data_IF_146239381574
#
_entry.id   IF_146239381574
#
_cell.length_a   1.000
_cell.length_b   1.000
_cell.length_c   1.000
_cell.angle_alpha   90.00
_cell.angle_beta   90.00
_cell.angle_gamma   90.00
#
_symmetry.space_group_name_H-M   'P 1'
#
loop_
_entity.id
_entity.type
_entity.pdbx_description
1 polymer ?
#
# COMPACT_ATOMS: atom_id res chain seq x y z
N UNK A 1 -4.58 -17.56 -22.38
CA UNK A 1 -3.96 -17.53 -20.58
C UNK A 1 -3.03 -16.72 -20.76
N UNK A 2 -3.25 -15.41 -19.59
CA UNK A 2 -3.19 -14.51 -19.25
C UNK A 2 -2.98 -14.59 -17.95
N UNK A 3 -1.30 -14.95 -17.14
CA UNK A 3 -1.09 -14.27 -16.04
C UNK A 3 -0.69 -13.56 -16.29
N UNK A 4 -1.57 -12.09 -16.59
CA UNK A 4 -0.38 -10.81 -16.25
C UNK A 4 0.43 -10.12 -15.62
N UNK A 5 1.72 -9.79 -15.70
CA UNK A 5 2.64 -9.55 -15.00
C UNK A 5 2.32 -8.95 -13.52
N UNK A 6 2.95 -10.07 -12.79
CA UNK A 6 2.75 -9.36 -10.96
C UNK A 6 3.87 -9.18 -10.55
N UNK A 7 3.53 -7.63 -11.21
CA UNK A 7 4.98 -6.43 -10.44
C UNK A 7 4.52 -6.31 -9.19
N UNK A 8 5.00 -7.07 -8.21
CA UNK A 8 5.69 -7.29 -6.79
C UNK A 8 6.25 -5.67 -6.06
N UNK A 9 5.43 -4.79 -6.45
CA UNK A 9 5.89 -3.70 -5.25
C UNK A 9 6.36 -3.48 -3.69
N UNK A 10 7.53 -4.53 -3.66
CA UNK A 10 7.69 -4.48 -2.17
C UNK A 10 7.79 -3.65 -1.48
N UNK A 11 7.16 -2.70 -0.31
CA UNK A 11 7.38 -1.57 0.05
C UNK A 11 8.41 -2.20 1.27
N UNK A 12 9.75 -2.66 1.60
CA UNK A 12 10.17 -3.19 2.62
C UNK A 12 10.64 -2.00 3.69
N UNK A 13 10.03 -0.54 3.36
CA UNK A 13 11.25 0.44 3.75
C UNK A 13 10.13 1.24 4.91
N UNK A 14 10.12 0.89 6.24
CA UNK A 14 9.84 1.92 6.92
C UNK A 14 10.56 1.09 8.35
N UNK A 15 11.99 0.49 7.97
CA UNK A 15 13.12 0.43 9.08
C UNK A 15 14.66 0.93 8.61
N UNK A 16 14.82 2.67 8.61
CA UNK A 16 15.94 3.05 8.09
C UNK A 16 16.62 3.96 9.02
N UNK A 17 15.77 4.01 10.38
CA UNK A 17 16.16 4.59 12.17
C UNK A 17 15.88 3.88 12.94
N UNK A 18 15.84 2.79 13.45
CA UNK A 18 15.64 1.91 14.83
C UNK A 18 16.86 0.83 14.63
N UNK A 19 17.79 0.77 15.31
CA UNK A 19 19.11 -0.03 14.97
C UNK A 19 18.92 -1.43 15.70
N UNK A 20 17.40 -2.01 15.35
CA UNK A 20 16.86 -3.44 15.92
C UNK A 20 15.40 -4.10 14.77
N UNK A 21 16.54 -4.55 14.42
CA UNK A 21 15.74 -4.82 13.03
C UNK A 21 14.24 -5.88 13.39
N UNK A 22 12.88 -5.80 13.11
CA UNK A 22 11.93 -6.46 13.62
C UNK A 22 11.07 -6.17 11.77
N UNK A 23 10.40 -7.23 11.41
CA UNK A 23 10.09 -6.86 10.58
C UNK A 23 8.51 -6.85 10.05
N UNK A 24 8.26 -5.26 10.13
CA UNK A 24 7.03 -4.10 10.69
C UNK A 24 7.37 -3.37 9.63
N UNK A 25 7.03 -3.82 7.93
CA UNK A 25 6.25 -2.79 6.92
C UNK A 25 5.33 -3.62 6.06
N UNK A 26 4.54 -2.57 6.09
CA UNK A 26 3.25 -3.16 4.95
C UNK A 26 3.51 -4.03 3.82
N UNK A 27 3.26 -4.90 3.05
CA UNK A 27 3.36 -5.14 1.86
C UNK A 27 2.41 -5.00 0.90
N UNK A 28 3.05 -3.96 0.03
CA UNK A 28 2.10 -3.64 -1.71
C UNK A 28 2.18 -4.45 -2.47
N UNK A 29 1.71 -5.14 -3.40
CA UNK A 29 1.54 -5.60 -4.44
C UNK A 29 1.07 -5.01 -5.46
N UNK A 30 1.54 -4.56 -6.60
CA UNK A 30 0.96 -4.30 -8.12
C UNK A 30 0.07 -5.20 -9.26
N UNK A 31 -0.58 -5.30 -9.91
CA UNK A 31 -1.35 -5.30 -10.63
C UNK A 31 -1.68 -5.07 -12.07
N UNK A 32 -1.59 -5.37 -13.09
CA UNK A 32 -2.27 -4.64 -14.19
C UNK A 32 -3.30 -4.85 -14.16
N UNK A 33 -4.35 -3.76 -14.60
CA UNK A 33 -5.74 -4.04 -14.81
C UNK A 33 -5.80 -3.83 -16.40
N UNK A 34 -6.89 -4.34 -16.62
CA UNK A 34 -7.24 -4.03 -18.40
C UNK A 34 -8.32 -2.34 -18.16
N UNK A 35 -7.53 -1.79 -19.64
CA UNK A 35 -8.16 -0.44 -19.48
C UNK A 35 -6.89 0.70 -18.85
N UNK A 36 -5.73 -0.16 -18.50
CA UNK A 36 -5.00 1.48 -18.25
C UNK A 36 -4.65 1.86 -16.80
N UNK A 37 -5.41 0.89 -16.02
CA UNK A 37 -5.31 0.97 -14.66
C UNK A 37 -4.51 -0.26 -13.66
N UNK A 38 -4.28 0.01 -12.54
CA UNK A 38 -2.96 -0.56 -11.48
C UNK A 38 -4.26 -1.15 -10.42
N UNK A 39 -3.88 -2.28 -10.28
CA UNK A 39 -4.52 -2.29 -8.74
C UNK A 39 -3.38 -2.59 -8.17
N UNK A 40 -3.57 -2.34 -6.58
CA UNK A 40 -2.70 -2.14 -5.30
C UNK A 40 -3.33 -2.89 -3.89
N UNK A 41 -2.70 -3.67 -3.96
CA UNK A 41 -3.24 -4.90 -2.82
C UNK A 41 -2.34 -4.37 -1.81
N UNK A 42 -2.30 -4.50 -0.71
CA UNK A 42 -1.97 -4.27 0.99
C UNK A 42 -2.05 -5.07 1.48
N UNK A 43 -0.96 -5.60 2.56
CA UNK A 43 -1.15 -6.55 3.65
C UNK A 43 0.14 -6.18 4.92
N UNK A 44 -0.82 -5.46 6.05
CA UNK A 44 0.28 -5.58 7.18
C UNK A 44 0.26 -6.39 8.61
N UNK A 45 0.51 -6.64 9.26
CA UNK A 45 0.68 -7.51 10.90
C UNK A 45 0.16 -7.41 11.90
N UNK A 46 -0.59 -7.96 12.61
CA UNK A 46 -1.23 -7.32 13.68
C UNK A 46 -0.59 -6.18 14.64
N UNK A 47 0.51 -6.52 15.22
CA UNK A 47 1.59 -5.27 15.73
C UNK A 47 1.76 -4.23 15.07
N UNK A 48 1.23 -3.81 13.57
CA UNK A 48 1.51 -2.78 13.12
C UNK A 48 -0.10 -2.02 13.24
N UNK A 49 -1.34 -3.01 13.26
CA UNK A 49 -2.51 -2.40 13.70
C UNK A 49 -2.86 -2.09 14.80
N UNK A 50 -2.10 -2.70 15.46
CA UNK A 50 -2.08 -2.20 17.42
C UNK A 50 -1.35 -1.14 17.09
N UNK A 51 -0.21 -0.84 16.31
CA UNK A 51 0.10 0.76 16.56
C UNK A 51 -0.39 1.74 16.18
N UNK A 52 -1.71 1.67 15.47
CA UNK A 52 -2.51 2.63 14.87
C UNK A 52 -2.61 2.64 12.88
N UNK A 53 -1.87 1.55 12.38
CA UNK A 53 -1.95 1.17 10.96
C UNK A 53 -3.78 0.99 10.74
N UNK A 54 -4.10 1.34 10.29
CA UNK A 54 -5.49 0.97 9.09
C UNK A 54 -4.79 1.36 7.45
N UNK A 55 -4.41 0.56 7.00
CA UNK A 55 -4.43 0.30 5.86
C UNK A 55 -5.70 0.73 4.54
N UNK A 56 -6.77 0.40 5.40
CA UNK A 56 -8.42 0.87 4.50
C UNK A 56 -8.33 2.12 4.26
N UNK A 57 -8.52 2.85 5.48
CA UNK A 57 -8.21 4.34 5.24
C UNK A 57 -6.85 4.90 4.66
N UNK A 58 -5.94 4.44 4.75
CA UNK A 58 -4.24 5.03 3.88
C UNK A 58 -4.80 4.44 2.69
N UNK A 59 -5.53 3.14 2.17
CA UNK A 59 -5.06 3.18 0.69
C UNK A 59 -6.37 3.81 -0.18
N UNK A 60 -7.08 4.32 0.50
CA UNK A 60 -8.64 4.95 0.26
C UNK A 60 -8.12 6.56 0.09
N UNK A 61 -7.58 6.62 0.92
CA UNK A 61 -7.04 8.15 1.07
C UNK A 61 -6.75 8.71 -0.42
N UNK A 62 -5.16 8.09 -0.30
CA UNK A 62 -4.22 7.97 -1.22
C UNK A 62 -4.77 7.77 -2.73
N UNK A 63 -5.54 6.59 -3.00
CA UNK A 63 -6.04 6.35 -4.10
C UNK A 63 -6.62 7.13 -4.95
N UNK A 64 -7.64 8.09 -3.87
CA UNK A 64 -8.67 8.66 -3.93
C UNK A 64 -8.21 10.13 -4.55
N UNK A 65 -6.95 10.95 -3.76
CA UNK A 65 -5.73 11.96 -4.47
C UNK A 65 -5.66 11.53 -5.79
N UNK A 66 -4.87 10.45 -6.60
CA UNK A 66 -4.41 10.12 -7.45
C UNK A 66 -5.81 9.87 -8.52
N UNK A 67 -6.99 9.92 -8.46
CA UNK A 67 -8.28 9.70 -9.10
C UNK A 67 -8.67 8.10 -9.33
N UNK A 68 -8.24 7.74 -8.18
CA UNK A 68 -8.50 5.96 -7.88
C UNK A 68 -9.42 5.82 -7.40
N UNK A 69 -9.31 4.51 -6.74
CA UNK A 69 -10.30 4.15 -5.45
C UNK A 69 -9.44 3.46 -4.55
N UNK A 70 -10.10 3.16 -3.11
CA UNK A 70 -9.78 2.31 -2.32
C UNK A 70 -10.25 1.68 -1.08
N UNK A 71 -9.84 1.06 -0.53
CA UNK A 71 -10.39 0.46 0.33
C UNK A 71 -9.91 -0.93 1.09
N UNK A 72 -10.94 -1.46 2.02
CA UNK A 72 -10.90 -2.71 2.53
C UNK A 72 -10.69 -2.70 4.14
N UNK A 73 -9.94 -3.58 4.73
CA UNK A 73 -10.13 -3.72 6.13
C UNK A 73 -8.51 -2.90 6.44
N UNK A 74 -8.38 -3.28 7.91
CA UNK A 74 -7.15 -2.55 8.65
C UNK A 74 -5.91 -3.21 8.48
N UNK A 75 -5.99 -4.69 8.25
CA UNK A 75 -5.09 -5.59 8.33
C UNK A 75 -4.73 -5.84 6.79
N UNK A 76 -5.98 -5.37 5.63
CA UNK A 76 -6.00 -6.35 4.50
C UNK A 76 -6.23 -5.34 3.70
N UNK A 77 -5.84 -4.05 2.63
CA UNK A 77 -6.97 -3.37 1.95
C UNK A 77 -6.67 -3.29 0.58
N UNK A 78 -7.01 -2.99 -0.34
CA UNK A 78 -6.81 -2.88 -1.88
C UNK A 78 -6.73 -1.27 -2.64
N UNK A 79 -5.92 -1.37 -3.96
CA UNK A 79 -6.64 0.40 -4.50
C UNK A 79 -6.64 -0.06 -5.86
N UNK A 80 -7.42 0.73 -6.59
CA UNK A 80 -7.58 0.60 -7.91
C UNK A 80 -6.54 2.55 -8.82
N UNK A 81 -5.69 2.63 -9.00
CA UNK A 81 -5.24 3.84 -9.55
C UNK A 81 -4.51 4.05 -10.86
N UNK A 82 -4.71 5.10 -11.87
CA UNK A 82 -4.14 5.15 -12.98
C UNK A 82 -2.58 4.93 -12.97
N UNK A 83 -2.62 3.91 -14.11
CA UNK A 83 -1.21 3.37 -14.32
C UNK A 83 -0.20 4.47 -14.82
N UNK A 84 1.37 4.34 -14.37
CA UNK A 84 2.28 5.53 -14.31
C UNK A 84 2.24 6.24 -12.99
N UNK A 85 1.22 6.29 -11.91
CA UNK A 85 1.29 6.57 -10.90
C UNK A 85 1.63 5.66 -9.21
N UNK A 86 2.02 4.76 -9.92
CA UNK A 86 2.83 3.61 -8.69
C UNK A 86 3.66 4.38 -8.18
N UNK A 87 4.95 4.62 -7.93
CA UNK A 87 5.81 5.36 -7.87
C UNK A 87 5.04 6.96 -6.86
N UNK A 88 4.12 7.63 -7.03
CA UNK A 88 3.59 8.37 -6.41
C UNK A 88 2.73 8.05 -5.16
N UNK A 89 2.31 6.71 -5.60
CA UNK A 89 0.75 5.98 -4.79
C UNK A 89 1.61 5.69 -3.67
N UNK A 90 2.77 5.03 -3.84
CA UNK A 90 3.95 4.57 -2.47
C UNK A 90 4.48 5.42 -2.21
N UNK A 91 4.58 6.30 -2.72
CA UNK A 91 5.05 8.08 -1.69
C UNK A 91 4.65 8.19 -0.66
N UNK A 92 3.15 8.53 -1.47
CA UNK A 92 2.39 8.84 -0.11
C UNK A 92 1.56 7.93 0.80
N UNK A 93 1.29 6.87 -0.23
CA UNK A 93 0.87 5.85 1.11
C UNK A 93 1.73 5.69 2.25
N UNK A 94 3.23 5.89 1.92
CA UNK A 94 4.31 5.51 3.14
C UNK A 94 4.07 6.67 3.91
N UNK A 95 4.29 8.01 3.80
CA UNK A 95 3.68 9.28 4.52
C UNK A 95 2.53 9.14 5.02
N UNK A 96 1.49 8.64 4.64
CA UNK A 96 0.26 8.29 5.53
C UNK A 96 -0.08 7.14 6.79
N UNK A 97 0.69 5.89 6.16
CA UNK A 97 0.90 5.24 7.57
C UNK A 97 2.10 5.97 8.23
N UNK A 98 2.99 6.41 7.81
CA UNK A 98 3.55 6.59 9.39
C UNK A 98 2.73 8.14 9.98
N UNK A 99 2.05 8.67 9.45
CA UNK A 99 1.14 9.30 10.11
C UNK A 99 0.07 9.15 11.08
N UNK A 100 -0.13 7.44 10.84
CA UNK A 100 -1.13 6.45 11.74
C UNK A 100 -0.40 6.44 12.78
N UNK A 101 0.72 6.18 12.37
CA UNK A 101 1.68 5.10 13.67
C UNK A 101 1.77 6.51 14.93
N UNK A 102 0.88 5.92 16.09
CA UNK A 102 1.34 6.68 16.96
C UNK A 102 2.24 6.07 18.32
#
# INVERSE_FOLDING_TARGET
>A
NHIRDTVVGIIAGIILHSREGKNDAPIIGFANKEGGEIKASARTTAPLVNRGVDLSKAMQKVADRLGGTGGGHEMAAGATIPRGTEDEFLKMLDKEIRNQLT
#
